data_IF_657622693399
#
_entry.id   IF_657622693399
#
_cell.length_a   1.000
_cell.length_b   1.000
_cell.length_c   1.000
_cell.angle_alpha   90.00
_cell.angle_beta   90.00
_cell.angle_gamma   90.00
#
_symmetry.space_group_name_H-M   'P 1'
#
loop_
_entity.id
_entity.type
_entity.pdbx_description
1 polymer ?
#
# COMPACT_ATOMS: atom_id res chain seq x y z
N UNK A 1 -10.36 0.75 13.91
CA UNK A 1 -9.05 1.02 14.04
C UNK A 1 -8.57 2.31 13.13
N UNK A 2 -7.77 3.28 13.58
CA UNK A 2 -7.17 4.31 12.89
C UNK A 2 -5.68 4.10 12.62
N UNK A 3 -4.86 4.81 11.78
CA UNK A 3 -3.44 4.78 11.66
C UNK A 3 -3.21 6.16 11.66
N UNK A 4 -3.06 7.17 12.83
CA UNK A 4 -2.46 8.21 12.73
C UNK A 4 -1.16 8.85 12.24
N UNK A 5 -0.71 9.43 11.53
CA UNK A 5 0.32 10.25 11.23
C UNK A 5 0.38 11.81 11.78
N UNK A 6 0.89 12.11 13.06
CA UNK A 6 1.04 13.56 13.52
C UNK A 6 2.78 14.35 13.49
N UNK A 7 2.08 15.05 12.57
CA UNK A 7 3.70 16.15 12.73
C UNK A 7 4.88 15.27 12.17
N UNK A 8 4.77 14.34 11.26
CA UNK A 8 6.23 13.62 11.38
C UNK A 8 7.22 14.57 10.03
N UNK A 9 8.26 14.40 10.80
CA UNK A 9 9.24 14.73 10.25
C UNK A 9 10.66 13.88 10.16
N UNK A 10 10.96 14.15 9.54
CA UNK A 10 13.05 12.92 9.17
C UNK A 10 13.62 13.81 8.25
N UNK A 11 14.95 13.27 8.78
CA UNK A 11 16.26 13.25 8.73
C UNK A 11 17.01 12.12 8.34
N UNK A 12 17.86 12.39 7.36
CA UNK A 12 19.04 11.64 7.42
C UNK A 12 20.18 12.33 7.23
N UNK A 13 20.53 12.28 8.51
CA UNK A 13 21.65 13.42 8.87
C UNK A 13 21.67 15.05 8.52
N UNK A 14 22.16 15.47 7.44
CA UNK A 14 21.65 17.01 7.21
C UNK A 14 20.40 16.91 6.21
N UNK A 15 19.92 15.74 5.26
CA UNK A 15 19.06 15.50 4.87
C UNK A 15 17.66 15.83 5.09
N UNK A 16 17.23 16.36 4.94
CA UNK A 16 15.82 16.62 5.32
C UNK A 16 14.93 16.23 3.88
N UNK A 17 14.36 14.80 4.84
CA UNK A 17 13.27 14.20 3.48
C UNK A 17 11.59 14.35 3.51
N UNK A 18 10.81 14.24 5.02
CA UNK A 18 9.76 14.99 5.62
C UNK A 18 10.05 16.01 6.47
N UNK A 19 8.82 17.17 6.21
CA UNK A 19 8.40 17.94 6.79
C UNK A 19 6.79 18.10 6.78
N UNK A 20 6.44 17.87 8.53
CA UNK A 20 5.41 18.19 9.20
C UNK A 20 4.19 17.59 8.54
N UNK A 21 3.89 16.30 8.12
CA UNK A 21 3.51 15.51 7.35
C UNK A 21 2.19 15.07 8.42
N UNK A 22 1.02 15.22 8.14
CA UNK A 22 0.15 14.77 8.90
C UNK A 22 -1.42 14.18 7.98
N UNK A 23 -1.68 13.36 8.14
CA UNK A 23 -3.10 12.52 7.89
C UNK A 23 -3.29 11.14 9.07
N UNK A 24 -4.87 10.93 8.46
CA UNK A 24 -4.91 9.54 9.30
C UNK A 24 -5.34 8.59 8.08
N UNK A 25 -5.30 7.43 8.66
CA UNK A 25 -6.17 5.86 7.61
C UNK A 25 -6.81 5.14 8.30
N UNK A 26 -8.27 5.29 8.16
CA UNK A 26 -9.17 4.73 9.10
C UNK A 26 -9.45 3.32 8.31
N UNK A 27 -9.41 2.16 9.48
CA UNK A 27 -10.33 0.94 9.02
C UNK A 27 -11.40 1.19 7.54
N UNK A 28 -11.18 0.11 6.74
CA UNK A 28 -12.11 0.27 5.56
C UNK A 28 -11.73 1.47 4.51
N UNK A 29 -10.79 2.80 4.78
CA UNK A 29 -10.49 3.33 4.07
C UNK A 29 -9.41 3.21 3.24
N UNK A 30 -9.06 3.64 1.78
CA UNK A 30 -8.00 3.31 1.35
C UNK A 30 -7.40 4.95 0.77
N UNK A 31 -6.38 5.07 1.54
CA UNK A 31 -5.72 6.46 1.48
C UNK A 31 -4.28 6.35 0.45
N UNK A 32 -4.02 6.93 -1.01
CA UNK A 32 -3.05 6.69 -1.31
C UNK A 32 -2.29 8.00 -1.55
N UNK A 33 -1.33 7.63 -1.43
CA UNK A 33 0.29 8.50 -1.15
C UNK A 33 0.69 8.69 -2.47
N UNK A 34 0.91 9.92 -3.37
CA UNK A 34 1.17 10.10 -4.31
C UNK A 34 2.26 11.58 -4.16
N UNK A 35 3.34 11.78 -5.27
CA UNK A 35 3.85 12.49 -5.36
C UNK A 35 5.37 12.22 -6.00
N UNK A 36 6.20 13.38 -6.49
CA UNK A 36 7.13 13.24 -7.30
C UNK A 36 8.60 11.78 -6.63
N UNK A 37 9.78 11.47 -7.55
CA UNK A 37 10.37 10.57 -7.19
C UNK A 37 11.11 11.25 -5.95
N UNK A 38 11.26 10.75 -4.99
CA UNK A 38 12.59 11.04 -3.60
C UNK A 38 11.67 11.92 -3.26
N UNK A 39 10.62 12.25 -3.19
CA UNK A 39 10.08 13.14 -1.82
C UNK A 39 9.63 12.29 -0.71
N UNK A 40 9.63 11.80 -0.52
CA UNK A 40 10.15 10.88 1.19
C UNK A 40 9.02 9.71 1.00
N UNK A 41 8.00 9.41 -0.27
CA UNK A 41 6.58 8.26 0.15
C UNK A 41 6.78 7.33 1.11
N UNK A 42 7.94 6.22 0.50
CA UNK A 42 8.51 4.75 1.11
C UNK A 42 9.19 5.15 2.57
N UNK A 43 9.80 6.17 2.86
CA UNK A 43 9.91 6.56 3.94
C UNK A 43 9.20 7.18 4.85
N UNK A 44 8.32 7.78 4.13
CA UNK A 44 7.04 7.93 5.58
C UNK A 44 6.11 6.66 5.75
N UNK A 45 5.98 5.92 4.78
CA UNK A 45 5.35 4.11 4.78
C UNK A 45 6.17 3.31 5.52
N UNK A 46 7.57 3.27 5.84
CA UNK A 46 8.33 2.67 6.91
C UNK A 46 8.16 3.51 8.24
N UNK A 47 7.85 4.95 7.88
CA UNK A 47 7.36 5.43 9.72
C UNK A 47 6.36 4.87 10.20
N UNK A 48 5.54 4.95 9.62
CA UNK A 48 3.63 4.42 9.77
C UNK A 48 3.91 2.86 9.84
N UNK A 49 4.62 2.51 9.28
CA UNK A 49 4.64 0.99 9.68
C UNK A 49 5.85 0.47 11.18
N UNK A 50 6.19 1.45 11.44
CA UNK A 50 7.51 1.23 13.01
C UNK A 50 8.57 0.58 12.48
N UNK A 51 9.06 0.40 11.62
CA UNK A 51 10.59 -0.11 10.39
C UNK A 51 11.53 1.42 10.56
N UNK A 52 11.19 2.68 10.77
CA UNK A 52 11.98 3.87 10.79
C UNK A 52 11.40 4.61 11.93
N UNK A 53 11.95 5.30 13.13
CA UNK A 53 11.74 6.56 13.94
C UNK A 53 12.04 7.27 13.23
N UNK A 54 10.58 8.67 13.40
CA UNK A 54 10.55 10.10 12.90
C UNK A 54 11.70 11.00 13.84
N UNK A 55 12.01 11.66 13.32
CA UNK A 55 12.59 12.66 14.14
C UNK A 55 12.31 13.74 14.39
N UNK A 56 11.30 13.83 14.36
CA UNK A 56 9.87 14.54 15.25
C UNK A 56 8.14 14.01 14.47
N UNK A 57 7.76 14.25 15.47
CA UNK A 57 6.37 13.96 15.41
C UNK A 57 6.21 12.59 15.81
N UNK A 58 5.26 11.51 15.29
CA UNK A 58 4.53 10.37 15.77
C UNK A 58 3.46 9.70 14.66
N UNK A 59 3.91 8.12 14.75
CA UNK A 59 3.00 7.42 13.80
C UNK A 59 2.32 6.29 15.10
N UNK A 60 0.98 6.65 15.33
CA UNK A 60 0.11 5.29 16.40
C UNK A 60 -1.33 5.15 15.44
N UNK A 61 -1.21 3.80 15.95
CA UNK A 61 -2.63 3.08 16.07
C UNK A 61 -3.18 3.09 17.12
N UNK A 62 -4.90 3.86 16.56
CA UNK A 62 -6.04 4.29 17.92
C UNK A 62 -6.90 3.48 17.46
N UNK A 63 -7.43 2.34 18.64
CA UNK A 63 -8.31 1.63 18.94
C UNK A 63 -8.64 0.28 18.80
N UNK A 64 -9.63 -0.29 18.80
CA UNK A 64 -9.31 -1.88 19.11
C UNK A 64 -8.89 -2.06 18.08
N UNK A 65 -8.12 -3.32 17.81
CA UNK A 65 -8.00 -4.34 15.90
C UNK A 65 -9.60 -4.79 16.33
N UNK A 66 -9.91 -5.53 15.18
CA UNK A 66 -10.57 -6.44 14.92
C UNK A 66 -10.37 -7.99 15.68
N UNK A 67 -11.27 -8.22 16.34
CA UNK A 67 -11.17 -9.46 17.31
C UNK A 67 -10.15 -10.69 16.75
N UNK A 68 -10.15 -10.91 15.31
CA UNK A 68 -9.60 -12.08 14.87
C UNK A 68 -8.32 -11.64 14.44
N UNK A 69 -8.10 -10.05 14.61
CA UNK A 69 -6.32 -9.78 13.98
C UNK A 69 -5.49 -10.42 14.88
N UNK A 70 -4.66 -11.39 13.77
CA UNK A 70 -3.19 -11.40 14.35
C UNK A 70 -2.24 -10.44 14.43
N UNK A 71 -2.11 -9.50 13.60
CA UNK A 71 -1.32 -8.38 13.27
C UNK A 71 -2.51 -7.54 12.32
N UNK A 72 -2.83 -6.01 13.53
CA UNK A 72 -3.14 -5.23 13.31
C UNK A 72 -2.68 -3.93 11.65
N UNK A 73 -1.29 -4.20 11.80
CA UNK A 73 -0.34 -3.49 10.49
C UNK A 73 0.00 -4.27 9.83
N UNK A 74 0.09 -4.21 9.07
CA UNK A 74 1.30 -5.32 8.06
C UNK A 74 1.83 -4.70 6.62
N UNK A 75 2.65 -4.85 6.26
CA UNK A 75 3.37 -4.30 5.30
C UNK A 75 3.47 -5.26 3.95
N UNK A 76 2.90 -4.62 2.90
CA UNK A 76 3.28 -5.45 1.25
C UNK A 76 4.55 -4.35 1.04
N UNK A 77 5.88 -5.20 0.88
CA UNK A 77 6.69 -4.68 0.43
C UNK A 77 6.96 -4.40 -1.57
N UNK A 78 7.27 -3.33 -2.13
CA UNK A 78 7.89 -3.77 -3.39
C UNK A 78 8.44 -5.04 -4.07
N UNK A 79 9.35 -5.18 -3.17
CA UNK A 79 10.15 -6.76 -3.53
C UNK A 79 9.33 -7.47 -2.59
N UNK A 80 8.04 -8.35 -2.57
CA UNK A 80 7.80 -9.36 -2.01
C UNK A 80 8.24 -10.11 -0.81
N UNK A 81 9.83 -9.96 -0.63
CA UNK A 81 10.68 -10.58 0.15
C UNK A 81 9.82 -11.74 0.43
N UNK A 82 9.63 -12.77 -0.72
CA UNK A 82 9.23 -14.47 -0.23
C UNK A 82 10.64 -14.97 0.04
N UNK A 83 10.49 -15.98 0.85
CA UNK A 83 11.92 -16.83 1.38
C UNK A 83 11.76 -17.53 0.05
N UNK A 84 12.92 -17.82 -0.92
CA UNK A 84 13.27 -18.69 -1.95
C UNK A 84 13.21 -20.08 -1.99
N UNK A 85 13.77 -20.56 -0.48
CA UNK A 85 13.41 -21.40 0.14
C UNK A 85 12.10 -22.50 0.20
N UNK A 86 11.91 -21.58 0.24
CA UNK A 86 9.55 -21.86 1.42
C UNK A 86 8.84 -22.20 -0.77
N UNK A 87 7.97 -23.17 -0.32
CA UNK A 87 6.70 -22.79 -0.85
C UNK A 87 6.37 -21.87 -0.96
N UNK A 88 5.15 -21.40 -2.01
CA UNK A 88 4.29 -20.78 -1.73
C UNK A 88 3.25 -20.96 -0.30
N UNK A 89 2.69 -21.96 -0.31
CA UNK A 89 2.10 -22.19 1.19
C UNK A 89 2.70 -21.74 2.76
N UNK A 90 3.96 -22.03 2.24
CA UNK A 90 5.15 -22.03 3.56
C UNK A 90 5.35 -20.23 3.56
N UNK A 91 5.82 -20.14 2.71
CA UNK A 91 5.62 -18.38 2.99
C UNK A 91 4.25 -17.92 3.41
N UNK A 92 3.50 -18.34 3.03
CA UNK A 92 2.31 -18.00 3.68
C UNK A 92 1.46 -18.39 4.87
N UNK A 93 2.25 -19.63 5.12
CA UNK A 93 2.57 -19.58 6.83
C UNK A 93 3.10 -19.21 7.94
N UNK A 94 4.55 -19.13 7.27
CA UNK A 94 5.70 -18.66 7.94
C UNK A 94 5.08 -17.32 8.89
N UNK A 95 4.45 -16.67 8.33
CA UNK A 95 3.82 -15.40 9.31
C UNK A 95 2.70 -16.04 10.52
N UNK A 96 2.22 -17.40 10.33
CA UNK A 96 1.42 -17.79 11.55
C UNK A 96 2.22 -18.59 12.47
N UNK A 97 3.65 -18.72 12.36
CA UNK A 97 3.95 -19.45 13.52
C UNK A 97 4.53 -19.22 14.96
N UNK A 98 4.16 -18.23 15.00
CA UNK A 98 4.38 -17.71 16.70
C UNK A 98 3.03 -17.27 17.21
N UNK A 99 1.84 -17.21 16.01
CA UNK A 99 0.54 -16.55 16.65
C UNK A 99 -0.49 -17.36 17.64
N UNK A 100 0.33 -18.51 18.40
CA UNK A 100 -0.61 -19.29 19.38
C UNK A 100 -1.06 -20.32 18.43
N UNK A 101 -1.50 -20.25 17.43
CA UNK A 101 -2.84 -21.13 16.29
C UNK A 101 -2.09 -22.55 16.38
N UNK A 102 -3.28 -23.57 16.20
CA UNK A 102 -2.52 -24.84 16.23
C UNK A 102 -2.36 -25.23 14.75
N UNK A 103 -1.89 -26.23 14.24
CA UNK A 103 -1.68 -26.61 12.82
C UNK A 103 -2.37 -26.43 11.91
N UNK A 104 -3.86 -27.31 12.34
CA UNK A 104 -5.52 -27.27 11.88
C UNK A 104 -5.74 -26.11 11.92
N UNK A 105 -5.79 -24.51 12.23
CA UNK A 105 -6.00 -23.58 12.25
C UNK A 105 -5.17 -23.07 11.61
N UNK A 106 -3.81 -22.92 11.63
CA UNK A 106 -2.55 -22.05 10.55
C UNK A 106 -3.06 -23.04 8.98
N UNK A 107 -3.18 -24.21 8.99
CA UNK A 107 -3.65 -24.41 7.24
C UNK A 107 -5.33 -24.06 6.58
N UNK A 108 -5.84 -24.61 7.92
CA UNK A 108 -7.24 -22.96 6.91
C UNK A 108 -6.92 -21.74 6.68
N UNK A 109 -6.33 -21.09 7.74
CA UNK A 109 -6.05 -19.37 7.31
C UNK A 109 -4.90 -19.82 5.68
N UNK A 110 -3.96 -20.21 6.00
CA UNK A 110 -3.03 -20.81 4.53
C UNK A 110 -3.63 -20.92 3.49
N UNK A 111 -5.12 -21.85 3.71
CA UNK A 111 -5.55 -22.20 2.64
C UNK A 111 -6.45 -21.37 1.96
N UNK A 112 -7.27 -20.04 2.72
CA UNK A 112 -8.22 -19.37 2.52
C UNK A 112 -7.21 -17.71 2.03
N UNK A 113 -6.07 -18.01 2.97
CA UNK A 113 -5.28 -16.55 1.88
C UNK A 113 -5.21 -17.18 0.13
N UNK A 114 -4.55 -18.54 0.46
CA UNK A 114 -4.31 -19.09 -1.02
C UNK A 114 -5.33 -18.78 -2.06
N UNK A 115 -6.64 -19.34 -1.90
CA UNK A 115 -7.97 -19.38 -2.57
C UNK A 115 -8.14 -17.33 -2.65
N UNK A 116 -8.58 -16.65 -1.71
CA UNK A 116 -8.43 -15.43 -2.42
C UNK A 116 -7.59 -14.60 -3.02
N UNK A 117 -6.69 -15.13 -3.18
CA UNK A 117 -5.04 -14.57 -4.15
C UNK A 117 -5.20 -15.55 -5.23
N UNK A 118 -6.10 -16.31 -5.78
CA UNK A 118 -6.27 -17.30 -6.67
C UNK A 118 -5.03 -18.36 -6.86
N UNK A 119 -4.20 -18.44 -5.93
CA UNK A 119 -2.80 -19.27 -5.72
C UNK A 119 -3.42 -21.09 -5.12
N UNK A 120 -4.36 -21.13 -5.10
CA UNK A 120 -4.60 -22.69 -4.78
C UNK A 120 -3.69 -23.73 -5.20
N UNK A 121 -4.14 -24.09 -6.58
CA UNK A 121 -3.06 -24.42 -7.58
C UNK A 121 -1.69 -24.34 -7.05
N UNK A 122 -0.94 -23.54 -6.72
CA UNK A 122 0.39 -23.27 -6.78
C UNK A 122 0.70 -23.38 -5.53
N UNK A 123 -0.23 -23.94 -4.63
CA UNK A 123 0.25 -23.92 -3.17
C UNK A 123 1.74 -24.11 -2.60
N UNK A 124 2.02 -25.46 -3.65
CA UNK A 124 3.76 -26.22 -3.63
C UNK A 124 4.63 -25.56 -4.42
N UNK A 125 4.29 -24.55 -5.34
CA UNK A 125 5.56 -23.89 -6.02
C UNK A 125 6.07 -23.24 -5.45
N UNK A 126 7.67 -23.46 -5.90
CA UNK A 126 8.74 -22.34 -5.22
C UNK A 126 8.70 -21.50 -5.80
N UNK A 127 9.45 -19.46 -5.65
CA UNK A 127 9.14 -18.54 -5.70
C UNK A 127 9.58 -18.45 -7.25
N UNK A 128 10.97 -19.35 -7.98
CA UNK A 128 11.45 -19.32 -8.90
C UNK A 128 10.51 -20.30 -9.76
N UNK A 129 9.13 -20.26 -9.69
CA UNK A 129 8.69 -21.17 -10.57
C UNK A 129 7.73 -20.50 -11.02
N UNK A 130 7.13 -19.29 -10.17
CA UNK A 130 6.04 -18.46 -10.08
C UNK A 130 6.17 -17.55 -11.10
N UNK A 131 5.40 -16.80 -11.77
CA UNK A 131 5.71 -15.26 -12.40
C UNK A 131 5.57 -14.25 -12.02
N UNK A 132 5.80 -13.27 -12.68
CA UNK A 132 6.12 -11.90 -11.07
C UNK A 132 4.72 -11.93 -10.33
N UNK A 133 3.30 -11.40 -11.50
CA UNK A 133 2.30 -11.54 -10.66
C UNK A 133 1.88 -12.46 -9.39
N UNK A 134 2.08 -13.99 -9.56
CA UNK A 134 1.90 -14.65 -8.67
C UNK A 134 2.82 -14.49 -7.68
N UNK A 135 4.18 -14.20 -8.05
CA UNK A 135 4.86 -13.82 -6.59
C UNK A 135 4.31 -13.00 -5.95
N UNK A 136 3.98 -11.54 -6.38
CA UNK A 136 3.25 -11.11 -5.84
C UNK A 136 1.65 -10.91 -4.99
N UNK A 137 1.09 -12.12 -5.71
CA UNK A 137 -0.18 -12.61 -4.83
C UNK A 137 0.34 -13.30 -3.73
N UNK A 138 1.49 -13.93 -3.47
CA UNK A 138 2.23 -15.00 -2.45
C UNK A 138 2.38 -13.84 -1.12
N UNK A 139 2.86 -12.77 -1.99
CA UNK A 139 3.28 -11.19 -0.99
C UNK A 139 1.76 -10.51 0.00
N UNK A 140 0.98 -10.86 -0.92
CA UNK A 140 -0.25 -10.52 -0.61
C UNK A 140 -1.13 -11.12 0.08
N UNK A 141 -1.06 -12.48 0.05
CA UNK A 141 -1.86 -13.81 0.96
C UNK A 141 -0.79 -13.36 1.99
N UNK A 142 0.39 -13.48 2.25
CA UNK A 142 1.34 -13.73 3.33
C UNK A 142 0.73 -12.55 4.20
N UNK A 143 0.50 -11.14 3.79
CA UNK A 143 -0.34 -10.17 3.85
C UNK A 143 -1.83 -10.34 4.71
N UNK A 144 -2.57 -10.99 4.16
CA UNK A 144 -4.29 -10.99 4.30
C UNK A 144 -3.68 -12.23 5.70
N UNK A 145 -3.45 -13.22 5.67
CA UNK A 145 -3.04 -14.45 6.60
C UNK A 145 -3.00 -13.67 8.15
N UNK A 146 -2.39 -12.70 8.31
CA UNK A 146 -2.65 -11.93 9.53
C UNK A 146 -3.49 -11.22 9.46
N UNK A 147 -4.83 -11.22 9.31
CA UNK A 147 -6.02 -10.61 9.20
C UNK A 147 -5.66 -9.07 9.45
N UNK A 148 -4.99 -8.32 8.75
CA UNK A 148 -4.50 -6.48 9.20
C UNK A 148 -5.68 -5.68 9.11
N UNK A 149 -5.96 -4.76 10.30
CA UNK A 149 -7.08 -3.65 10.55
C UNK A 149 -6.17 -2.82 8.85
N UNK A 150 -5.23 -2.56 8.95
CA UNK A 150 -4.65 -1.62 7.75
C UNK A 150 -3.28 -2.59 7.24
N UNK A 151 -3.32 -2.11 6.09
CA UNK A 151 -2.28 -2.54 5.07
C UNK A 151 -1.37 -1.18 4.69
N UNK A 152 -0.35 -1.48 4.98
CA UNK A 152 0.66 -0.11 4.43
C UNK A 152 1.88 -1.17 2.90
N UNK A 153 1.04 -0.46 1.75
CA UNK A 153 1.60 -1.12 0.25
C UNK A 153 2.32 -0.08 0.03
N UNK A 154 3.96 -0.31 -0.19
CA UNK A 154 4.79 0.36 -1.58
C UNK A 154 4.55 -0.09 -2.54
N UNK A 155 4.39 0.46 -3.31
CA UNK A 155 4.29 0.47 -4.83
C UNK A 155 4.11 -1.23 -5.33
N UNK A 156 3.21 -1.19 -4.81
CA UNK A 156 2.91 -3.31 -4.93
C UNK A 156 2.78 -3.06 -6.34
N UNK A 157 2.60 -2.76 -7.58
CA UNK A 157 2.13 -3.11 -8.51
C UNK A 157 3.17 -2.37 -9.57
N UNK A 158 4.30 -1.71 -9.58
CA UNK A 158 5.35 -1.49 -10.12
C UNK A 158 5.96 -2.13 -10.87
N UNK A 159 6.17 -3.15 -10.53
CA UNK A 159 6.72 -4.06 -11.15
C UNK A 159 6.41 -5.20 -12.23
N UNK A 160 5.15 -4.80 -12.51
CA UNK A 160 4.08 -5.49 -13.47
C UNK A 160 4.21 -5.00 -14.97
N UNK A 161 4.04 -5.99 -15.62
CA UNK A 161 3.31 -5.92 -16.80
C UNK A 161 2.49 -4.95 -16.96
N UNK A 162 1.48 -4.70 -18.07
CA UNK A 162 0.15 -3.53 -17.87
C UNK A 162 -1.17 -4.86 -17.47
N UNK A 163 -0.92 -5.75 -18.01
CA UNK A 163 -2.10 -7.03 -18.60
C UNK A 163 -1.93 -7.45 -16.77
N UNK A 164 -1.17 -7.70 -16.14
CA UNK A 164 -0.98 -8.54 -14.79
C UNK A 164 -1.52 -7.27 -14.26
N UNK A 165 -1.04 -6.01 -14.15
CA UNK A 165 -1.15 -5.16 -13.69
C UNK A 165 -2.61 -5.21 -13.13
N UNK A 166 -3.49 -5.28 -14.11
CA UNK A 166 -5.06 -4.68 -14.61
C UNK A 166 -5.46 -5.96 -13.75
N UNK A 167 -5.35 -7.22 -13.36
CA UNK A 167 -5.90 -8.06 -13.17
C UNK A 167 -5.63 -8.14 -11.31
N UNK A 168 -4.34 -7.75 -11.26
CA UNK A 168 -4.27 -7.62 -9.59
C UNK A 168 -4.67 -6.68 -9.10
N UNK A 169 -5.53 -5.22 -9.53
CA UNK A 169 -6.01 -3.88 -9.15
C UNK A 169 -7.30 -4.51 -9.12
N UNK A 170 -7.89 -5.37 -10.06
CA UNK A 170 -9.11 -6.02 -10.25
C UNK A 170 -9.12 -6.66 -8.15
N UNK A 171 -8.54 -7.64 -8.31
CA UNK A 171 -8.17 -8.27 -7.40
C UNK A 171 -8.08 -8.10 -5.73
N UNK A 172 -7.24 -6.72 -6.17
CA UNK A 172 -7.33 -5.56 -4.57
C UNK A 172 -8.40 -4.94 -4.71
N UNK A 173 -9.21 -4.35 -5.39
CA UNK A 173 -10.76 -3.87 -5.22
C UNK A 173 -11.43 -4.81 -4.26
N UNK A 174 -11.25 -6.05 -4.53
CA UNK A 174 -12.49 -7.04 -4.47
C UNK A 174 -11.83 -7.04 -2.83
N UNK A 175 -10.36 -7.30 -2.54
CA UNK A 175 -9.90 -7.75 -1.46
C UNK A 175 -10.03 -6.54 -0.14
N UNK A 176 -10.23 -5.57 -0.84
CA UNK A 176 -10.08 -4.01 0.34
C UNK A 176 -12.08 -3.72 0.52
N UNK A 177 -12.72 -4.51 -0.89
CA UNK A 177 -14.42 -4.20 -0.48
C UNK A 177 -14.62 -4.48 0.64
N UNK A 178 -14.24 -6.64 0.28
CA UNK A 178 -15.23 -7.17 1.56
C UNK A 178 -14.26 -6.95 2.72
N UNK A 179 -13.63 -6.26 3.33
CA UNK A 179 -13.34 -6.72 4.78
C UNK A 179 -13.18 -5.65 5.79
N UNK A 180 -13.78 -4.34 5.44
CA UNK A 180 -13.36 -3.20 6.48
C UNK A 180 -11.89 -2.94 6.98
N UNK A 181 -11.22 -3.73 6.25
CA UNK A 181 -9.43 -3.46 6.09
C UNK A 181 -9.24 -2.05 5.69
N UNK A 182 -8.59 -1.23 6.43
CA UNK A 182 -7.86 0.21 5.90
C UNK A 182 -6.54 -0.08 4.59
N UNK A 183 -5.88 0.75 4.04
CA UNK A 183 -4.76 0.56 3.68
C UNK A 183 -4.05 2.10 3.25
N UNK A 184 -3.03 2.16 3.27
CA UNK A 184 -2.26 2.94 2.74
C UNK A 184 -1.38 2.85 1.68
N UNK A 185 -1.89 3.18 0.92
CA UNK A 185 -1.00 2.65 -0.90
C UNK A 185 -0.23 3.98 -1.54
N UNK A 186 1.55 3.59 -1.36
CA UNK A 186 2.34 4.38 -1.94
C UNK A 186 2.08 4.08 -3.49
N UNK A 187 2.07 5.08 -4.34
CA UNK A 187 2.15 4.57 -5.78
C UNK A 187 2.52 6.22 -6.56
N UNK A 188 3.17 5.72 -7.62
CA UNK A 188 3.92 6.97 -8.81
C UNK A 188 2.90 6.34 -9.95
N UNK A 189 1.55 5.47 -9.88
CA UNK A 189 0.71 5.68 -11.14
C UNK A 189 -0.50 6.13 -10.56
N UNK A 190 -0.70 7.57 -11.38
CA UNK A 190 -1.88 7.93 -10.51
C UNK A 190 -3.56 7.25 -11.25
N UNK A 191 -3.42 6.58 -12.10
CA UNK A 191 -4.88 5.84 -12.62
C UNK A 191 -5.09 4.51 -11.50
N UNK A 192 -4.11 4.02 -10.71
CA UNK A 192 -4.16 3.14 -9.50
C UNK A 192 -4.45 3.91 -8.45
N UNK A 193 -3.83 4.97 -8.43
CA UNK A 193 -4.24 5.89 -6.98
C UNK A 193 -5.76 6.63 -7.07
N UNK A 194 -6.38 6.70 -7.85
CA UNK A 194 -7.90 6.92 -8.66
C UNK A 194 -9.01 5.86 -8.44
N UNK A 195 -8.62 4.89 -9.21
CA UNK A 195 -9.43 3.44 -8.90
C UNK A 195 -9.32 3.02 -7.70
N UNK A 196 -8.36 2.86 -6.96
CA UNK A 196 -8.12 2.28 -5.23
C UNK A 196 -8.21 3.14 -4.29
N UNK A 197 -8.28 4.69 -4.45
CA UNK A 197 -8.16 5.50 -3.16
C UNK A 197 -9.78 6.04 -2.95
N UNK A 198 -9.88 6.06 -1.47
CA UNK A 198 -11.42 6.87 -1.41
C UNK A 198 -10.58 8.46 -1.54
N UNK A 199 -9.57 8.51 -0.74
CA UNK A 199 -8.85 10.46 -0.91
C UNK A 199 -7.02 9.61 -1.32
N UNK A 200 -6.62 10.87 -1.98
CA UNK A 200 -5.51 11.31 -2.33
C UNK A 200 -4.22 11.62 -1.39
N UNK A 201 -3.66 11.76 -0.53
CA UNK A 201 -2.51 12.65 -0.25
C UNK A 201 -1.59 12.73 -1.32
N UNK A 202 -1.08 14.10 -1.97
CA UNK A 202 -0.26 14.73 -2.70
C UNK A 202 0.76 14.85 -1.56
N UNK A 203 1.88 14.40 -1.87
CA UNK A 203 3.54 15.21 -1.31
C UNK A 203 4.14 16.19 -1.92
N UNK A 204 4.22 17.10 -1.54
CA UNK A 204 5.65 18.07 -2.47
C UNK A 204 6.85 17.35 -2.76
N UNK A 205 7.61 18.00 -3.22
CA UNK A 205 8.67 17.52 -3.53
C UNK A 205 9.68 17.42 -2.44
N UNK A 206 10.72 17.40 -2.09
CA UNK A 206 11.54 16.94 -0.80
C UNK A 206 11.99 18.60 -0.31
N UNK A 207 11.61 18.62 1.31
CA UNK A 207 11.21 17.43 2.18
C UNK A 207 9.26 17.86 1.79
N UNK A 208 9.45 16.20 1.76
CA UNK A 208 7.82 15.85 1.40
C UNK A 208 6.65 16.88 2.50
N UNK A 209 6.16 17.00 2.12
CA UNK A 209 4.90 17.67 2.93
C UNK A 209 3.52 17.63 2.37
N UNK A 210 2.29 17.58 2.72
CA UNK A 210 1.36 17.54 2.67
C UNK A 210 0.76 18.62 1.44
N UNK A 211 0.72 18.55 0.46
CA UNK A 211 0.47 19.84 -0.53
C UNK A 211 -1.37 19.82 -0.29
N UNK A 212 -2.14 18.44 -0.64
CA UNK A 212 -3.16 18.43 -0.24
C UNK A 212 -3.84 17.41 -0.38
N UNK A 213 -5.24 16.92 0.06
CA UNK A 213 -6.10 15.79 0.30
C UNK A 213 -6.84 16.25 -1.01
N UNK A 214 -6.76 15.47 -2.20
CA UNK A 214 -7.73 15.13 -2.74
C UNK A 214 -8.82 14.43 -2.57
N UNK A 215 -9.93 14.22 -2.28
CA UNK A 215 -11.42 13.44 -2.07
C UNK A 215 -11.42 12.71 -3.50
N UNK A 216 -11.65 11.28 -3.28
CA UNK A 216 -12.24 10.58 -4.90
C UNK A 216 -13.92 10.50 -4.47
N UNK A 217 -14.71 11.16 -5.28
CA UNK A 217 -16.30 11.32 -5.02
C UNK A 217 -16.97 10.03 -5.41
N UNK A 218 -16.50 9.11 -6.29
CA UNK A 218 -17.01 7.96 -6.84
C UNK A 218 -16.87 6.18 -5.88
N UNK A 219 -17.57 6.27 -5.30
CA UNK A 219 -17.31 4.70 -4.94
C UNK A 219 -16.60 3.61 -6.01
N UNK A 220 -15.44 3.03 -4.76
CA UNK A 220 -15.09 1.44 -6.08
C UNK A 220 -15.67 0.89 -6.67
N UNK A 221 -16.81 0.85 -6.18
CA UNK A 221 -17.77 -0.33 -7.46
C UNK A 221 -18.02 0.50 -8.28
N UNK A 222 -18.42 2.17 -8.45
CA UNK A 222 -19.11 2.86 -9.46
C UNK A 222 -17.51 3.25 -10.80
N UNK A 223 -16.53 3.16 -9.81
CA UNK A 223 -14.92 3.81 -10.57
C UNK A 223 -15.05 2.09 -11.80
N UNK A 224 -15.68 1.09 -11.57
CA UNK A 224 -15.80 -0.09 -12.99
C UNK A 224 -16.48 0.37 -13.62
N UNK A 225 -17.17 1.06 -13.61
CA UNK A 225 -18.59 1.25 -14.54
C UNK A 225 -17.94 2.74 -15.68
N UNK A 226 -18.83 1.91 -16.78
CA UNK A 226 -17.99 2.53 -17.89
C UNK A 226 -18.59 4.53 -17.76
N UNK A 227 -19.54 4.70 -17.40
CA UNK A 227 -19.84 6.04 -17.04
C UNK A 227 -18.70 7.09 -16.34
N UNK A 228 -17.96 6.44 -15.53
CA UNK A 228 -16.95 6.98 -14.18
C UNK A 228 -16.01 7.21 -14.73
N UNK A 229 -15.59 7.06 -16.27
CA UNK A 229 -13.91 7.02 -16.97
C UNK A 229 -14.01 8.38 -16.83
N UNK A 230 -14.84 9.67 -17.37
CA UNK A 230 -14.86 10.78 -17.86
C UNK A 230 -14.45 11.34 -16.43
N UNK A 231 -14.63 10.82 -15.69
CA UNK A 231 -14.59 11.73 -13.82
C UNK A 231 -13.12 11.53 -13.60
N UNK A 232 -13.02 10.18 -13.37
CA UNK A 232 -11.58 9.48 -12.76
C UNK A 232 -10.11 9.97 -14.12
N UNK A 233 -10.67 10.31 -15.42
CA UNK A 233 -9.66 11.06 -15.95
C UNK A 233 -9.62 12.20 -15.77
N UNK A 234 -10.31 13.03 -15.50
CA UNK A 234 -10.42 14.64 -15.04
C UNK A 234 -9.62 14.64 -13.58
N UNK A 235 -10.24 13.91 -12.75
CA UNK A 235 -9.06 13.67 -11.48
C UNK A 235 -7.57 13.12 -11.40
N UNK A 236 -7.25 12.57 -12.54
CA UNK A 236 -6.28 12.08 -13.08
C UNK A 236 -5.13 13.23 -13.45
N UNK A 237 -5.81 13.96 -14.50
CA UNK A 237 -5.00 15.12 -14.76
C UNK A 237 -4.87 16.23 -14.27
N UNK A 238 -6.33 16.28 -13.04
CA UNK A 238 -5.92 17.49 -12.00
C UNK A 238 -4.56 17.17 -11.20
N UNK A 239 -4.34 15.83 -10.65
CA UNK A 239 -3.73 15.14 -9.60
C UNK A 239 -2.23 15.06 -10.66
N UNK A 240 -2.23 14.98 -12.13
CA UNK A 240 -0.79 15.46 -12.82
C UNK A 240 -0.63 16.61 -12.56
N UNK A 241 -1.69 17.89 -12.26
CA UNK A 241 -1.01 19.45 -12.57
C UNK A 241 -0.33 19.48 -11.46
N UNK A 242 -0.94 18.80 -10.10
CA UNK A 242 -0.61 19.30 -9.25
C UNK A 242 1.07 18.85 -8.96
N UNK A 243 1.49 17.67 -9.28
CA UNK A 243 2.49 16.90 -9.40
C UNK A 243 3.74 17.26 -10.32
N UNK A 244 2.89 17.86 -11.55
CA UNK A 244 4.01 18.43 -12.71
C UNK A 244 4.70 19.38 -12.30
N UNK A 245 3.85 20.39 -11.57
CA UNK A 245 4.29 22.10 -11.35
C UNK A 245 5.81 21.72 -10.36
N UNK A 246 5.51 20.57 -9.40
CA UNK A 246 6.64 20.26 -8.52
C UNK A 246 8.02 19.55 -9.13
N UNK A 247 7.12 19.20 -10.03
CA UNK A 247 8.50 18.62 -11.03
C UNK A 247 9.54 19.30 -11.77
N UNK A 248 8.59 20.17 -12.48
CA UNK A 248 9.55 21.57 -13.46
C UNK A 248 10.21 22.47 -12.39
N UNK A 249 9.54 22.78 -10.92
CA UNK A 249 10.08 23.72 -10.08
C UNK A 249 11.64 22.92 -9.72
N UNK A 250 11.69 21.56 -9.45
CA UNK A 250 12.51 20.54 -9.23
C UNK A 250 13.68 20.80 -10.11
N UNK A 251 13.49 20.83 -11.88
CA UNK A 251 14.90 20.65 -12.47
C UNK A 251 15.21 22.02 -12.61
N UNK A 252 14.24 23.19 -12.69
CA UNK A 252 15.03 24.49 -12.84
C UNK A 252 16.05 24.63 -11.67
N UNK A 253 15.72 23.90 -10.56
CA UNK A 253 16.84 24.52 -9.38
C UNK A 253 17.98 23.69 -9.10
N UNK A 254 18.10 22.40 -10.17
CA UNK A 254 19.01 21.78 -10.27
C UNK A 254 19.66 22.55 -11.52
N UNK A 255 19.06 22.91 -12.32
CA UNK A 255 20.05 23.86 -13.29
C UNK A 255 20.84 25.54 -12.64
N UNK A 256 20.19 25.52 -11.57
CA UNK A 256 21.03 27.01 -11.40
C UNK A 256 21.73 26.82 -9.97
N UNK A 257 22.11 26.08 -9.63
CA UNK A 257 23.15 24.91 -8.58
C UNK A 257 24.52 24.63 -9.31
#
# INVERSE_FOLDING_TARGET
>A
MDLIAEHISHRFGALEVLDDVSFTVSSGEVVAIVGPSGCGKSTLLSILGGLLQPSAGQAELRGAPPPDSLNPLTFVFQDFALLPWCTAEANVEFVLLHAGLSATERAAIVADALRRTSLTDFRGAYPKQLSGGMRQRVGIARALAVRPAILLMDEPLSALDSQTRELLMEDFIGLLADGGMGAAYVTHNLEEAVRLADRIVVLSRRPGRVREVVPIPLTRTERGEFNARGELLALQSELWSLIREQAIDAEREVQHA
#
